data_IF_412716255243
#
_entry.id   IF_412716255243
#
_cell.length_a   1.000
_cell.length_b   1.000
_cell.length_c   1.000
_cell.angle_alpha   90.00
_cell.angle_beta   90.00
_cell.angle_gamma   90.00
#
_symmetry.space_group_name_H-M   'P 1'
#
loop_
_entity.id
_entity.type
_entity.pdbx_description
1 polymer ?
#
# COMPACT_ATOMS: atom_id res chain seq x y z
N UNK A 1 11.74 -5.49 -6.59
CA UNK A 1 11.10 -6.22 -5.06
C UNK A 1 9.66 -5.14 -5.15
N UNK A 2 9.19 -6.08 -4.29
CA UNK A 2 7.48 -5.74 -4.26
C UNK A 2 7.63 -5.14 -2.47
N UNK A 3 6.78 -4.24 -2.02
CA UNK A 3 6.71 -4.28 -0.60
C UNK A 3 5.30 -3.63 -0.61
N UNK A 4 5.39 -4.20 0.82
CA UNK A 4 3.54 -3.64 1.01
C UNK A 4 3.43 -3.58 3.07
N UNK A 5 2.38 -2.91 2.97
CA UNK A 5 2.17 -2.68 4.60
C UNK A 5 1.43 -4.00 5.49
N UNK A 6 1.59 -4.06 6.39
CA UNK A 6 0.55 -4.73 6.98
C UNK A 6 -0.84 -4.55 7.43
N UNK A 7 -1.53 -5.07 7.29
CA UNK A 7 -1.82 -6.11 7.09
C UNK A 7 -2.51 -6.78 5.17
N UNK A 8 -2.95 -5.82 4.96
CA UNK A 8 -3.71 -6.11 3.90
C UNK A 8 -2.33 -6.12 2.32
N UNK A 9 -1.77 -4.52 2.11
CA UNK A 9 -0.50 -4.46 1.18
C UNK A 9 0.86 -5.87 1.21
N UNK A 10 0.69 -5.93 2.71
CA UNK A 10 2.28 -7.47 3.01
C UNK A 10 1.09 -8.78 2.10
N UNK A 11 0.03 -8.78 2.61
CA UNK A 11 -0.08 -10.25 1.75
C UNK A 11 -0.05 -9.77 -0.22
N UNK A 12 -0.99 -8.54 -0.31
CA UNK A 12 -0.82 -8.22 -1.81
C UNK A 12 0.66 -8.48 -2.46
N UNK A 13 1.21 -7.63 -2.06
CA UNK A 13 3.04 -7.18 -2.29
C UNK A 13 3.57 -8.71 -2.15
N UNK A 14 3.63 -9.77 -1.52
CA UNK A 14 3.74 -11.20 -1.37
C UNK A 14 3.44 -12.28 -2.40
N UNK A 15 2.27 -12.10 -2.82
CA UNK A 15 1.47 -12.82 -3.92
C UNK A 15 2.30 -11.96 -5.02
N UNK A 16 2.02 -10.88 -5.56
CA UNK A 16 2.44 -9.45 -6.33
C UNK A 16 3.95 -10.67 -6.20
N UNK A 17 5.24 -10.36 -5.72
CA UNK A 17 6.48 -10.87 -5.70
C UNK A 17 6.53 -12.44 -6.16
N UNK A 18 5.71 -13.18 -5.87
CA UNK A 18 5.93 -14.35 -6.72
C UNK A 18 5.31 -14.71 -8.09
N UNK A 19 4.12 -13.53 -8.04
CA UNK A 19 4.00 -14.10 -9.73
C UNK A 19 5.08 -13.37 -10.61
N UNK A 20 5.75 -12.17 -10.17
CA UNK A 20 6.35 -11.51 -10.80
C UNK A 20 7.34 -12.54 -11.03
N UNK A 21 8.49 -13.31 -10.08
CA UNK A 21 9.20 -14.18 -10.20
C UNK A 21 9.18 -15.28 -10.64
N UNK A 22 7.80 -15.88 -10.84
CA UNK A 22 7.09 -16.66 -11.39
C UNK A 22 7.23 -16.73 -13.24
N UNK A 23 7.45 -15.52 -13.44
CA UNK A 23 7.02 -14.91 -14.95
C UNK A 23 8.66 -14.45 -15.69
N UNK A 24 9.55 -14.42 -14.89
CA UNK A 24 10.79 -13.46 -15.25
C UNK A 24 11.61 -14.50 -15.58
N UNK A 25 12.82 -13.90 -16.39
CA UNK A 25 13.74 -15.18 -17.10
C UNK A 25 14.61 -15.13 -16.25
N UNK A 26 15.28 -16.25 -16.11
CA UNK A 26 16.25 -17.06 -15.31
C UNK A 26 17.64 -15.83 -15.09
N UNK A 27 17.82 -15.29 -16.34
CA UNK A 27 19.01 -14.03 -16.28
C UNK A 27 18.80 -12.52 -15.66
N UNK A 28 17.53 -12.58 -14.91
CA UNK A 28 17.70 -11.25 -14.15
C UNK A 28 17.61 -11.64 -12.98
N UNK A 29 17.58 -10.93 -11.65
CA UNK A 29 17.43 -11.64 -10.16
C UNK A 29 16.56 -11.69 -10.21
N UNK A 30 16.17 -12.40 -9.08
CA UNK A 30 14.31 -12.62 -8.04
C UNK A 30 13.88 -11.74 -7.76
N UNK A 31 12.38 -12.22 -7.74
CA UNK A 31 11.61 -10.73 -7.04
C UNK A 31 11.77 -11.29 -5.88
N UNK A 32 11.43 -10.47 -4.62
CA UNK A 32 11.90 -10.36 -3.13
C UNK A 32 10.44 -9.34 -2.62
N UNK A 33 9.67 -10.04 -1.62
CA UNK A 33 9.04 -8.96 -0.91
C UNK A 33 9.74 -8.82 0.59
N UNK A 34 8.96 -7.30 0.70
CA UNK A 34 9.61 -6.69 1.97
C UNK A 34 7.89 -5.80 2.79
N UNK A 35 7.92 -6.80 3.76
CA UNK A 35 6.75 -5.88 4.74
C UNK A 35 7.09 -5.03 5.05
N UNK A 36 6.06 -3.28 5.50
CA UNK A 36 6.61 -2.92 6.08
C UNK A 36 5.53 -3.29 7.70
N UNK A 37 5.91 -2.95 8.71
CA UNK A 37 5.16 -3.68 10.04
C UNK A 37 5.09 -1.70 10.66
N UNK A 38 4.39 -2.29 11.89
CA UNK A 38 3.92 -1.36 13.12
C UNK A 38 4.66 -1.29 13.72
N UNK A 39 5.11 -0.17 14.51
CA UNK A 39 5.68 -0.46 15.71
C UNK A 39 5.32 0.19 16.64
N UNK A 40 5.25 0.35 18.27
CA UNK A 40 4.58 0.52 19.31
C UNK A 40 3.41 1.58 19.25
N UNK A 41 3.51 2.60 18.65
CA UNK A 41 3.32 3.51 18.44
C UNK A 41 2.41 4.12 17.08
N UNK A 42 2.03 2.33 16.66
CA UNK A 42 1.26 2.47 15.36
C UNK A 42 1.84 2.99 13.84
N UNK A 43 3.34 3.61 14.10
CA UNK A 43 3.84 3.97 12.79
C UNK A 43 4.20 2.96 11.83
N UNK A 44 4.56 2.93 10.19
CA UNK A 44 4.99 2.04 9.51
C UNK A 44 6.27 2.42 9.82
N UNK A 45 7.16 1.02 9.78
CA UNK A 45 8.72 1.16 10.26
C UNK A 45 8.90 -0.31 8.51
N UNK A 46 10.37 0.16 7.99
CA UNK A 46 10.91 -1.25 7.52
C UNK A 46 11.93 -2.08 8.24
N UNK A 47 11.89 -3.13 8.83
CA UNK A 47 12.89 -3.96 10.03
C UNK A 47 14.22 -3.56 9.24
N UNK A 48 15.53 -3.24 10.13
CA UNK A 48 16.59 -3.13 9.56
C UNK A 48 16.60 -4.43 8.67
N UNK A 49 16.31 -5.82 8.34
CA UNK A 49 17.15 -6.88 7.47
C UNK A 49 16.44 -6.08 5.58
N UNK A 50 14.75 -5.98 5.93
CA UNK A 50 14.31 -5.76 4.52
C UNK A 50 15.32 -4.09 4.25
N UNK A 51 15.36 -3.07 5.23
CA UNK A 51 15.91 -1.64 4.69
C UNK A 51 17.57 -2.14 4.05
N UNK A 52 18.06 -3.07 4.21
CA UNK A 52 19.30 -3.48 4.23
C UNK A 52 19.14 -4.05 2.69
N UNK A 53 18.24 -4.94 2.50
CA UNK A 53 17.67 -5.45 0.99
C UNK A 53 17.28 -4.67 0.30
N UNK A 54 16.65 -3.24 0.58
CA UNK A 54 15.95 -2.45 -0.09
C UNK A 54 17.08 -1.96 -1.03
N UNK A 55 17.93 -1.15 -0.84
CA UNK A 55 19.07 -0.25 -1.06
C UNK A 55 19.56 -1.03 -2.93
N UNK A 56 19.39 0.50 -3.28
CA UNK A 56 19.97 0.32 -4.89
C UNK A 56 18.57 -0.54 -5.46
N UNK A 57 17.38 -1.02 -4.50
CA UNK A 57 16.40 -1.64 -5.33
C UNK A 57 15.63 -0.85 -6.33
N UNK A 58 14.86 -1.38 -7.05
CA UNK A 58 13.39 -0.79 -7.92
C UNK A 58 12.45 -1.37 -7.16
N UNK A 59 11.47 -0.60 -6.52
CA UNK A 59 10.46 -1.32 -5.71
C UNK A 59 8.99 -0.81 -5.97
N UNK A 60 8.05 -1.87 -6.42
CA UNK A 60 6.72 -1.50 -6.27
C UNK A 60 5.84 -1.44 -5.06
N UNK A 61 5.13 -0.35 -4.59
CA UNK A 61 4.53 -0.48 -3.57
C UNK A 61 2.99 -0.87 -3.47
N UNK A 62 2.97 -1.63 -3.13
CA UNK A 62 1.58 -2.46 -3.10
C UNK A 62 0.72 -2.02 -1.76
N UNK A 63 -0.91 -2.04 -1.68
CA UNK A 63 -1.70 -2.09 -0.96
C UNK A 63 -3.30 -2.73 -1.59
N UNK A 64 -3.73 -2.90 -0.36
CA UNK A 64 -5.06 -3.26 -0.60
C UNK A 64 -6.37 -2.35 -1.36
N UNK A 65 -6.06 -1.09 -0.43
CA UNK A 65 -7.39 -0.05 -1.48
C UNK A 65 -6.14 1.56 -0.87
N UNK A 66 -6.64 1.84 -1.90
CA UNK A 66 -6.61 3.52 -1.67
C UNK A 66 -7.49 4.32 -1.67
N UNK A 67 -7.31 4.98 -0.43
CA UNK A 67 -7.92 5.85 0.43
C UNK A 67 -7.91 7.40 0.30
N UNK A 68 -7.12 7.90 0.99
CA UNK A 68 -6.37 9.25 0.79
C UNK A 68 -5.17 8.85 0.25
N UNK A 69 -5.08 7.71 0.65
CA UNK A 69 -3.21 7.86 -0.24
C UNK A 69 -2.45 7.88 0.62
N UNK A 70 -1.91 8.52 1.80
CA UNK A 70 -1.68 8.59 2.39
C UNK A 70 -0.29 7.50 3.57
N UNK A 71 -0.99 6.72 3.62
CA UNK A 71 -0.11 4.96 3.66
C UNK A 71 0.76 4.89 2.31
N UNK A 72 0.18 5.12 0.82
CA UNK A 72 1.46 5.31 -0.11
C UNK A 72 2.51 6.30 0.12
N UNK A 73 2.18 7.24 0.61
CA UNK A 73 3.09 8.39 0.17
C UNK A 73 4.21 7.97 1.86
N UNK A 74 3.61 7.32 2.95
CA UNK A 74 4.39 7.40 4.11
C UNK A 74 5.25 5.88 3.73
N UNK A 75 4.92 4.70 2.63
CA UNK A 75 5.76 4.20 2.60
C UNK A 75 6.55 4.44 1.95
N UNK A 76 6.51 4.67 0.51
CA UNK A 76 7.05 5.85 -0.57
C UNK A 76 8.40 5.89 0.29
N UNK A 77 8.70 6.99 0.86
CA UNK A 77 9.22 7.88 2.02
C UNK A 77 10.35 6.60 3.01
N UNK A 78 9.44 5.63 3.28
CA UNK A 78 10.69 4.63 4.05
C UNK A 78 11.17 3.86 2.78
N UNK A 79 10.46 3.66 1.79
CA UNK A 79 11.78 3.08 0.53
C UNK A 79 12.40 4.04 0.32
N UNK A 80 12.52 5.23 0.16
CA UNK A 80 13.39 6.32 -0.25
C UNK A 80 14.53 6.38 0.88
N UNK A 81 14.31 6.68 2.18
CA UNK A 81 15.20 6.34 3.57
C UNK A 81 15.66 5.26 2.87
N UNK A 82 15.57 3.92 2.63
CA UNK A 82 16.20 2.82 2.77
C UNK A 82 17.04 2.57 1.64
N UNK A 83 17.28 3.95 0.93
CA UNK A 83 18.27 4.13 -0.82
C UNK A 83 17.34 3.34 -1.44
N UNK A 84 15.57 2.91 -1.20
CA UNK A 84 15.26 1.91 -2.75
C UNK A 84 14.77 3.22 -3.81
N UNK A 85 14.72 2.65 -4.99
CA UNK A 85 13.70 3.42 -5.94
C UNK A 85 12.24 3.32 -6.11
N UNK A 86 11.13 4.24 -5.59
CA UNK A 86 9.88 3.80 -6.22
C UNK A 86 9.34 3.71 -7.42
N UNK A 87 9.04 2.67 -7.46
CA UNK A 87 8.81 3.00 -9.31
C UNK A 87 7.20 2.71 -9.58
N UNK A 88 6.19 2.72 -9.06
CA UNK A 88 5.03 2.33 -8.68
C UNK A 88 4.30 2.51 -7.43
N UNK A 89 2.99 2.92 -7.53
CA UNK A 89 1.81 2.53 -6.35
C UNK A 89 0.98 1.31 -6.91
N UNK A 90 0.75 0.26 -6.62
CA UNK A 90 -0.43 -0.72 -6.60
C UNK A 90 -1.70 -1.13 -5.90
N UNK A 91 -2.55 -1.09 -6.25
CA UNK A 91 -3.58 -1.55 -5.53
C UNK A 91 -4.86 -2.26 -5.82
N UNK A 92 -5.56 -2.91 -5.21
CA UNK A 92 -6.79 -3.67 -5.71
C UNK A 92 -7.65 -2.67 -5.97
N UNK A 93 -8.20 -1.72 -5.33
CA UNK A 93 -9.51 -0.69 -5.54
C UNK A 93 -8.57 0.70 -4.84
N UNK A 94 -8.83 1.52 -6.23
CA UNK A 94 -8.81 3.19 -5.98
C UNK A 94 -10.48 3.54 -5.55
N UNK A 95 -10.47 4.36 -4.67
CA UNK A 95 -11.34 5.32 -4.01
C UNK A 95 -12.21 6.62 -4.71
N UNK A 96 -11.02 6.89 -5.50
CA UNK A 96 -11.22 8.05 -6.10
C UNK A 96 -10.72 9.48 -5.21
N UNK A 97 -10.34 9.33 -3.64
CA UNK A 97 -10.26 9.93 -2.62
C UNK A 97 -9.00 10.54 -2.41
N UNK A 98 -8.00 10.28 -3.22
CA UNK A 98 -6.46 10.74 -2.59
C UNK A 98 -6.16 12.26 -2.71
N UNK A 99 -5.75 12.66 -1.60
CA UNK A 99 -5.17 13.73 -1.67
C UNK A 99 -3.40 13.94 -1.35
N UNK A 100 -3.18 13.16 -1.88
CA UNK A 100 -1.70 12.86 -1.62
C UNK A 100 -0.46 12.53 -3.38
N UNK A 101 0.26 12.88 -3.92
CA UNK A 101 0.70 12.05 -4.92
C UNK A 101 2.20 11.71 -4.55
N UNK A 102 2.06 10.50 -4.30
CA UNK A 102 3.48 9.94 -3.98
C UNK A 102 4.70 10.28 -5.49
N UNK A 103 4.71 11.04 -6.50
CA UNK A 103 5.25 11.21 -7.70
C UNK A 103 5.97 10.51 -8.26
N UNK A 104 5.02 9.24 -8.55
CA UNK A 104 5.41 7.84 -9.25
C UNK A 104 3.54 7.14 -9.86
N UNK A 105 3.72 6.75 -10.99
CA UNK A 105 2.24 5.93 -11.21
C UNK A 105 2.21 5.17 -10.65
N UNK A 106 0.61 5.70 -10.44
CA UNK A 106 -0.38 4.89 -9.58
C UNK A 106 -1.01 3.51 -10.72
N UNK A 107 -1.18 2.39 -10.16
CA UNK A 107 -2.16 1.60 -10.86
C UNK A 107 -3.02 0.37 -10.22
N UNK A 108 -4.33 1.10 -9.81
CA UNK A 108 -5.33 0.37 -9.15
C UNK A 108 -5.84 -1.03 -10.45
N UNK A 109 -6.26 -1.93 -9.94
CA UNK A 109 -7.05 -2.71 -10.55
C UNK A 109 -8.48 -2.49 -10.90
N UNK A 110 -8.82 -1.81 -9.93
CA UNK A 110 -10.28 -1.13 -10.13
C UNK A 110 -10.57 0.14 -9.53
N UNK A 111 -11.44 0.78 -10.05
CA UNK A 111 -11.67 1.95 -9.47
C UNK A 111 -12.99 2.77 -9.30
N UNK A 112 -13.72 2.97 -8.21
CA UNK A 112 -15.15 3.66 -7.53
C UNK A 112 -14.88 5.33 -7.50
N UNK A 113 -15.79 5.66 -7.59
CA UNK A 113 -15.85 7.36 -6.99
C UNK A 113 -16.24 6.96 -5.97
N UNK A 114 -15.95 7.01 -4.46
CA UNK A 114 -16.56 7.33 -3.00
C UNK A 114 -17.71 7.74 -2.90
N UNK A 115 -19.06 7.42 -2.36
CA UNK A 115 -19.87 8.54 -1.75
C UNK A 115 -19.52 9.65 -0.86
N UNK A 116 -20.22 10.38 -0.56
CA UNK A 116 -19.94 11.56 0.50
C UNK A 116 -19.59 10.77 1.92
N UNK A 117 -18.60 10.75 2.60
CA UNK A 117 -18.44 10.69 3.64
C UNK A 117 -19.20 11.86 4.67
N UNK A 118 -19.94 11.37 5.25
CA UNK A 118 -20.04 12.23 6.45
C UNK A 118 -19.93 11.87 8.06
N UNK A 119 -19.61 13.07 9.13
CA UNK A 119 -19.36 13.45 10.12
C UNK A 119 -20.50 12.64 10.86
N UNK A 120 -20.08 12.22 11.90
CA UNK A 120 -21.31 11.58 12.95
C UNK A 120 -22.50 12.21 13.20
N UNK A 121 -21.99 13.50 13.40
CA UNK A 121 -23.43 14.54 13.33
C UNK A 121 -24.22 14.62 12.04
N UNK A 122 -23.97 14.69 11.18
CA UNK A 122 -24.31 14.95 9.47
C UNK A 122 -25.03 13.94 8.69
N UNK A 123 -24.53 12.41 9.54
CA UNK A 123 -24.71 11.17 9.18
C UNK A 123 -26.30 10.58 8.92
N UNK A 124 -27.14 10.31 7.88
CA UNK A 124 -28.24 10.02 7.75
C UNK A 124 -28.35 8.95 9.15
N UNK A 125 -28.27 7.72 8.69
CA UNK A 125 -27.84 6.17 9.25
C UNK A 125 -27.67 6.43 10.69
N UNK A 126 -26.99 7.80 11.37
CA UNK A 126 -26.68 8.33 12.50
C UNK A 126 -27.44 8.96 13.68
N UNK A 127 -28.62 10.19 12.37
CA UNK A 127 -29.83 10.33 12.76
C UNK A 127 -30.92 9.23 12.87
N UNK A 128 -31.22 8.30 12.26
CA UNK A 128 -32.16 7.49 12.12
C UNK A 128 -31.71 6.25 13.05
N UNK A 129 -31.20 6.30 14.03
CA UNK A 129 -30.14 5.21 14.72
C UNK A 129 -29.66 3.69 14.05
N UNK A 130 -30.17 3.78 12.65
CA UNK A 130 -29.92 2.12 12.10
C UNK A 130 -28.33 1.95 13.02
N UNK A 131 -28.69 0.45 13.47
CA UNK A 131 -27.54 -0.59 14.02
C UNK A 131 -26.76 -0.38 13.28
N UNK A 132 -24.95 -0.58 13.28
CA UNK A 132 -23.80 -0.54 12.52
C UNK A 132 -23.85 -2.26 12.81
N UNK A 133 -23.99 -2.99 11.80
CA UNK A 133 -23.95 -4.20 11.98
C UNK A 133 -22.26 -4.78 11.50
N UNK A 134 -21.47 -4.73 12.43
CA UNK A 134 -20.33 -5.27 12.70
C UNK A 134 -20.20 -6.83 12.20
N UNK A 135 -19.78 -7.32 11.15
CA UNK A 135 -19.45 -8.50 10.88
C UNK A 135 -18.07 -9.31 11.75
#
# INVERSE_FOLDING_TARGET
>A
MVAGPVTGGALLAHTRAGLLDGRRSLGHPPSQFAPFTEDDDGAFVLRPFYARQMQGRRVLVADDVRNTGKTFELCADLVRRAGGEVLATVEIYDRGESVVDPGVPNFALASYQSAHNYTAETCPMCRERIPITTW
#
